data_IF_331748531803
#
_entry.id   IF_331748531803
#
_cell.length_a   1.000
_cell.length_b   1.000
_cell.length_c   1.000
_cell.angle_alpha   90.00
_cell.angle_beta   90.00
_cell.angle_gamma   90.00
#
_symmetry.space_group_name_H-M   'P 1'
#
loop_
_entity.id
_entity.type
_entity.pdbx_description
1 polymer ?
#
# COMPACT_ATOMS: atom_id res chain seq x y z
N UNK A 1 -3.15 -8.54 20.78
CA UNK A 1 -4.20 -7.67 20.32
C UNK A 1 -4.47 -6.37 19.75
N UNK A 2 -3.15 -5.55 19.46
CA UNK A 2 -2.55 -4.21 18.71
C UNK A 2 -1.90 -3.77 17.51
N UNK A 3 -2.06 -5.39 16.59
CA UNK A 3 -0.83 -4.70 15.37
C UNK A 3 -2.06 -4.63 14.13
N UNK A 4 -3.30 -5.08 14.37
CA UNK A 4 -4.12 -4.90 13.40
C UNK A 4 -4.85 -3.20 13.08
N UNK A 5 -4.93 -2.50 13.97
CA UNK A 5 -5.00 -1.27 14.16
C UNK A 5 -4.23 -0.54 13.24
N UNK A 6 -2.69 -0.92 13.80
CA UNK A 6 -1.65 -0.40 13.05
C UNK A 6 -1.35 -0.70 11.99
N UNK A 7 -1.81 -2.10 11.10
CA UNK A 7 -1.86 -2.36 10.08
C UNK A 7 -2.98 -1.61 9.04
N UNK A 8 -3.88 -1.28 9.35
CA UNK A 8 -5.11 -0.64 8.68
C UNK A 8 -4.47 0.95 9.05
N UNK A 9 -4.15 1.48 9.30
CA UNK A 9 -3.51 2.92 9.83
C UNK A 9 -2.74 3.00 8.24
N UNK A 10 -1.14 1.78 8.50
CA UNK A 10 0.04 2.47 7.79
C UNK A 10 -0.93 1.95 6.29
N UNK A 11 -1.89 0.97 6.13
CA UNK A 11 -2.75 0.64 4.94
C UNK A 11 -3.03 1.91 3.94
N UNK A 12 -3.86 2.61 4.56
CA UNK A 12 -4.36 4.02 4.72
C UNK A 12 -3.83 4.81 4.11
N UNK A 13 -2.49 5.38 5.01
CA UNK A 13 -1.49 6.17 4.93
C UNK A 13 -0.94 5.86 3.70
N UNK A 14 -0.16 4.50 3.38
CA UNK A 14 0.13 4.27 1.86
C UNK A 14 -0.85 4.34 0.66
N UNK A 15 -2.12 3.91 0.36
CA UNK A 15 -2.99 4.35 -0.34
C UNK A 15 -2.86 5.55 -0.91
N UNK A 16 -2.97 6.83 0.80
CA UNK A 16 -3.11 7.98 0.52
C UNK A 16 -1.86 8.43 -0.50
N UNK A 17 -0.47 8.39 0.05
CA UNK A 17 0.65 8.01 -0.91
C UNK A 17 0.58 7.72 -1.95
N UNK A 18 0.38 6.81 -2.37
CA UNK A 18 -0.01 5.95 -3.76
C UNK A 18 -0.74 6.66 -4.91
N UNK A 19 -2.10 7.29 -4.07
CA UNK A 19 -2.70 8.38 -5.24
C UNK A 19 -2.46 9.52 -5.23
N UNK A 20 -1.80 9.92 -4.17
CA UNK A 20 -0.91 11.05 -4.18
C UNK A 20 0.39 11.30 -5.66
N UNK A 21 1.11 9.95 -5.31
CA UNK A 21 1.63 9.90 -6.80
C UNK A 21 0.90 9.45 -7.96
N UNK A 22 0.00 9.51 -7.83
CA UNK A 22 -0.91 9.30 -9.05
C UNK A 22 -1.35 10.93 -9.91
N UNK A 23 -1.57 11.45 -9.05
CA UNK A 23 -2.16 12.90 -8.93
C UNK A 23 -0.71 13.83 -9.49
N UNK A 24 0.72 13.52 -9.42
CA UNK A 24 1.47 13.64 -9.70
C UNK A 24 2.08 13.31 -10.71
N UNK A 25 1.97 11.96 -11.19
CA UNK A 25 1.99 11.34 -12.73
C UNK A 25 1.17 12.20 -13.70
N UNK A 26 0.35 12.11 -13.52
CA UNK A 26 -0.78 13.12 -14.31
C UNK A 26 -0.14 14.72 -14.83
N UNK A 27 -0.07 15.10 -13.77
CA UNK A 27 0.52 16.64 -14.66
C UNK A 27 2.13 16.55 -14.81
N UNK A 28 2.86 15.41 -14.53
CA UNK A 28 4.36 15.51 -14.79
C UNK A 28 4.65 15.96 -16.63
N UNK A 29 5.66 16.63 -16.45
CA UNK A 29 5.56 17.18 -18.15
C UNK A 29 7.12 15.62 -18.41
N UNK A 30 7.81 15.64 -17.43
CA UNK A 30 8.74 14.86 -16.90
C UNK A 30 8.88 13.59 -16.97
N UNK A 31 9.23 12.74 -17.92
CA UNK A 31 9.13 11.33 -18.32
C UNK A 31 9.36 10.61 -16.43
N UNK A 32 10.92 11.07 -15.71
CA UNK A 32 11.34 10.52 -14.57
C UNK A 32 10.25 10.90 -13.75
N UNK A 33 9.18 11.40 -13.36
CA UNK A 33 8.42 12.21 -12.29
C UNK A 33 7.17 10.92 -12.52
N UNK A 34 6.70 10.84 -14.32
CA UNK A 34 5.69 10.14 -13.98
C UNK A 34 5.70 8.66 -13.91
N UNK A 35 7.13 8.04 -14.25
CA UNK A 35 7.34 6.77 -14.47
C UNK A 35 7.87 6.67 -12.58
N UNK A 36 7.92 7.37 -11.76
CA UNK A 36 8.14 7.59 -10.62
C UNK A 36 6.64 7.54 -9.35
N UNK A 37 6.22 8.34 -10.07
CA UNK A 37 4.62 8.51 -9.69
C UNK A 37 3.56 6.98 -9.92
N UNK A 38 3.68 6.80 -10.96
CA UNK A 38 3.46 5.35 -11.34
C UNK A 38 4.00 4.39 -10.73
N UNK A 39 5.18 4.21 -10.13
CA UNK A 39 5.98 3.35 -9.64
C UNK A 39 5.23 3.32 -8.46
N UNK A 40 5.34 4.54 -7.62
CA UNK A 40 5.16 4.81 -6.57
C UNK A 40 3.29 4.24 -6.03
N UNK A 41 2.96 4.54 -6.94
CA UNK A 41 1.72 3.75 -6.94
C UNK A 41 1.32 2.28 -7.04
N UNK A 42 1.92 1.68 -7.64
CA UNK A 42 2.21 0.11 -7.93
C UNK A 42 2.71 -0.31 -6.70
N UNK A 43 3.83 0.00 -5.91
CA UNK A 43 4.54 -0.06 -5.06
C UNK A 43 3.23 -0.14 -4.03
N UNK A 44 2.37 0.65 -3.88
CA UNK A 44 1.39 1.10 -2.87
C UNK A 44 0.23 0.43 -2.72
N UNK A 45 -0.27 -0.02 -4.07
CA UNK A 45 -0.95 -1.16 -4.10
C UNK A 45 -0.51 -2.98 -3.53
N UNK A 46 1.00 -3.37 -3.92
CA UNK A 46 1.47 -4.49 -3.96
C UNK A 46 1.69 -4.04 -2.19
N UNK A 47 2.01 -3.10 -1.25
CA UNK A 47 2.26 -3.08 -0.60
C UNK A 47 0.53 -3.37 0.68
N UNK A 48 -0.45 -2.65 0.14
CA UNK A 48 -1.25 -3.32 0.88
C UNK A 48 -1.78 -4.63 0.79
N UNK A 49 -1.76 -4.86 -0.24
CA UNK A 49 -1.84 -6.48 -0.48
C UNK A 49 -1.13 -6.92 0.36
N UNK A 50 -0.07 -7.34 0.52
CA UNK A 50 0.83 -7.84 1.94
C UNK A 50 0.20 -7.75 2.92
N UNK A 51 -0.25 -6.19 3.56
CA UNK A 51 -0.93 -6.20 4.64
C UNK A 51 -1.75 -6.91 4.74
N UNK A 52 -2.61 -6.68 3.87
CA UNK A 52 -4.08 -8.14 4.06
C UNK A 52 -3.73 -9.32 3.59
N UNK A 53 -2.38 -9.84 3.10
CA UNK A 53 -2.23 -11.25 3.24
C UNK A 53 -1.81 -11.54 4.81
N UNK A 54 -0.68 -10.87 5.74
CA UNK A 54 -0.24 -10.92 6.45
C UNK A 54 -1.62 -11.39 7.63
N UNK A 55 -2.41 -10.45 7.31
CA UNK A 55 -3.88 -10.69 7.99
C UNK A 55 -4.20 -11.89 8.32
N UNK A 56 -4.94 -12.32 6.88
CA UNK A 56 -4.95 -13.59 7.10
C UNK A 56 -4.36 -14.47 7.40
N UNK A 57 -3.04 -14.57 7.37
CA UNK A 57 -1.80 -15.59 7.38
C UNK A 57 -2.16 -16.20 9.10
N UNK A 58 -2.28 -14.48 10.03
CA UNK A 58 -1.78 -14.97 11.40
C UNK A 58 -3.25 -15.03 11.61
N UNK A 59 -4.19 -14.73 11.19
CA UNK A 59 -5.76 -15.51 11.08
C UNK A 59 -6.15 -16.86 11.36
N UNK A 60 -4.90 -17.54 9.92
CA UNK A 60 -5.08 -18.71 9.64
C UNK A 60 -4.42 -19.89 10.62
N UNK A 61 -3.22 -19.01 11.43
CA UNK A 61 -2.10 -19.56 12.21
C UNK A 61 -2.67 -19.88 13.27
N UNK A 62 -3.20 -18.99 13.64
CA UNK A 62 -4.64 -18.94 15.09
C UNK A 62 -5.73 -20.22 15.08
N UNK A 63 -6.15 -20.26 13.55
CA UNK A 63 -7.22 -21.43 13.74
C UNK A 63 -6.79 -22.91 13.73
N UNK A 64 -5.42 -22.95 12.74
CA UNK A 64 -4.41 -24.45 12.80
C UNK A 64 -3.59 -24.75 13.99
N UNK A 65 -3.63 -23.66 14.89
CA UNK A 65 -2.62 -23.95 16.35
C UNK A 65 -3.29 -24.44 17.70
#
# INVERSE_FOLDING_TARGET
MKTGLIDSIIGLFVAVLGIGGLFMASGAHDSEVHLFGLSLFVFAVLFNFQLIKGHFDRADQERHA
#
